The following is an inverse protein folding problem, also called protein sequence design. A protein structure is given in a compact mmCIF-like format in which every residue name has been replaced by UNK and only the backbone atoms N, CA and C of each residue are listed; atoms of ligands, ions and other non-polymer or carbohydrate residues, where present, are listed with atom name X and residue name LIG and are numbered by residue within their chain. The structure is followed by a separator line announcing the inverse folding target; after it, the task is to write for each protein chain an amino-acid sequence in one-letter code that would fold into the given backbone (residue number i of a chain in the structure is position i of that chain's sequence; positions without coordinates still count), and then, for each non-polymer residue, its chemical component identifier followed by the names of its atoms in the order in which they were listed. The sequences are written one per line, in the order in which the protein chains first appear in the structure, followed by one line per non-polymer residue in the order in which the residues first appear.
data_IF_262040448893
#
_entry.id   IF_262040448893
#
_cell.length_a   1.000
_cell.length_b   1.000
_cell.length_c   1.000
_cell.angle_alpha   90.00
_cell.angle_beta   90.00
_cell.angle_gamma   90.00
#
_symmetry.space_group_name_H-M   'P 1'
#
loop_
_entity.id
_entity.type
_entity.pdbx_description
1 polymer ?
#
# COMPACT_ATOMS: atom_id res chain seq x y z
N UNK A 1 8.44 -26.04 -22.93
CA UNK A 1 7.86 -25.20 -22.10
C UNK A 1 8.91 -24.03 -22.19
N UNK A 2 7.91 -23.11 -21.57
CA UNK A 2 8.56 -21.69 -21.73
C UNK A 2 8.57 -21.08 -20.35
N UNK A 3 8.96 -20.89 -19.96
CA UNK A 3 9.60 -20.76 -18.39
C UNK A 3 9.06 -18.65 -18.11
N UNK A 4 7.62 -19.27 -17.77
CA UNK A 4 7.01 -17.84 -17.10
C UNK A 4 7.75 -17.08 -16.11
N UNK A 5 7.85 -15.71 -16.33
CA UNK A 5 8.87 -14.66 -15.70
C UNK A 5 8.11 -13.88 -15.08
N UNK A 6 8.31 -14.43 -13.75
CA UNK A 6 7.13 -13.88 -12.54
C UNK A 6 8.34 -12.51 -12.37
N UNK A 7 7.02 -11.48 -13.30
CA UNK A 7 7.77 -10.37 -13.27
C UNK A 7 7.08 -9.43 -11.92
N UNK A 8 8.11 -8.73 -10.43
CA UNK A 8 8.43 -9.07 -9.09
C UNK A 8 7.16 -7.77 -9.21
N UNK A 9 5.90 -7.81 -8.97
CA UNK A 9 4.90 -6.58 -8.68
C UNK A 9 5.39 -5.90 -7.50
N UNK A 10 6.01 -4.72 -7.42
CA UNK A 10 5.91 -3.86 -6.40
C UNK A 10 4.68 -3.14 -5.96
N UNK A 11 4.39 -3.42 -4.95
CA UNK A 11 3.13 -2.83 -3.98
C UNK A 11 3.38 -1.94 -3.46
N UNK A 12 2.46 -0.97 -2.44
CA UNK A 12 2.84 0.14 -1.42
C UNK A 12 1.56 0.37 -0.92
N UNK A 13 1.51 0.71 0.72
CA UNK A 13 0.87 0.67 1.30
C UNK A 13 0.30 2.39 1.42
N UNK A 14 -1.21 3.06 1.54
CA UNK A 14 -1.38 4.10 1.59
C UNK A 14 -2.30 4.22 2.78
N UNK A 15 -2.58 5.34 3.57
CA UNK A 15 -3.77 5.89 4.04
C UNK A 15 -5.04 6.02 3.55
N UNK A 16 -6.25 5.40 4.26
CA UNK A 16 -7.49 5.96 3.06
C UNK A 16 -8.30 7.04 3.02
N UNK A 17 -6.99 7.62 4.31
CA UNK A 17 -8.30 9.27 4.56
C UNK A 17 -7.22 10.29 3.96
N UNK A 18 -6.03 10.10 4.34
CA UNK A 18 -5.35 11.75 3.55
C UNK A 18 -4.06 10.88 2.33
N UNK A 19 -3.79 9.57 1.64
CA UNK A 19 -3.05 9.12 0.93
C UNK A 19 -2.21 9.18 1.25
N UNK A 20 -1.28 9.47 2.25
CA UNK A 20 -0.17 9.29 2.45
C UNK A 20 0.29 8.06 2.68
N UNK A 21 2.16 7.55 2.74
CA UNK A 21 2.48 6.13 2.53
C UNK A 21 2.95 6.26 4.14
N UNK A 22 2.70 7.27 4.85
CA UNK A 22 3.41 7.70 6.11
C UNK A 22 2.67 6.94 7.21
N UNK A 23 2.37 5.59 6.79
CA UNK A 23 1.59 4.71 7.59
C UNK A 23 2.23 3.23 8.19
N UNK A 24 2.33 3.09 9.94
CA UNK A 24 3.10 2.17 10.33
C UNK A 24 1.96 0.92 11.06
N UNK A 25 2.70 -0.39 11.08
CA UNK A 25 1.54 -1.10 12.05
C UNK A 25 1.98 -0.96 13.72
N UNK A 26 0.83 -0.99 14.11
CA UNK A 26 0.89 -0.85 15.88
C UNK A 26 0.08 -1.73 16.21
N UNK A 27 -0.62 -2.54 15.95
CA UNK A 27 -0.78 -3.76 16.47
C UNK A 27 -1.15 -4.68 15.31
N UNK A 28 -0.56 -5.76 15.98
CA UNK A 28 -1.22 -7.24 14.95
C UNK A 28 -1.21 -8.31 16.08
N UNK A 29 -2.09 -9.46 15.37
CA UNK A 29 -2.13 -10.97 16.10
C UNK A 29 -3.49 -10.77 15.72
N UNK A 30 -4.22 -11.16 16.93
CA UNK A 30 -5.72 -12.12 16.79
C UNK A 30 -6.82 -11.40 16.27
N UNK A 31 -6.74 -9.85 16.13
CA UNK A 31 -7.86 -9.03 15.32
C UNK A 31 -7.34 -8.51 14.86
N UNK A 32 -6.49 -8.69 13.59
CA UNK A 32 -5.91 -8.67 12.12
C UNK A 32 -4.57 -7.23 12.77
N UNK A 33 -4.47 -6.58 11.71
CA UNK A 33 -3.35 -5.65 11.18
C UNK A 33 -3.93 -4.51 11.67
N UNK A 34 -3.10 -3.35 12.76
CA UNK A 34 -3.86 -1.86 12.66
C UNK A 34 -2.79 -1.12 12.41
N UNK A 35 -2.76 -0.32 11.65
CA UNK A 35 -2.29 0.70 10.98
C UNK A 35 -2.92 2.21 11.76
N UNK A 36 -1.64 2.76 12.11
CA UNK A 36 -1.47 4.29 12.06
C UNK A 36 -0.95 5.60 11.27
N UNK A 37 -1.37 6.33 10.81
CA UNK A 37 -0.83 7.28 9.93
C UNK A 37 -0.08 8.48 10.86
N UNK A 38 0.71 8.67 10.48
CA UNK A 38 1.33 9.91 11.37
C UNK A 38 0.75 11.26 10.29
N UNK A 39 0.58 11.18 9.53
CA UNK A 39 -0.10 12.47 8.87
C UNK A 39 -1.61 12.97 9.07
N UNK A 40 -2.36 12.41 9.52
CA UNK A 40 -3.81 12.21 9.73
C UNK A 40 -4.05 11.71 10.89
N UNK A 41 -3.05 10.83 11.36
CA UNK A 41 -3.62 10.47 12.58
C UNK A 41 -4.81 8.92 12.55
N UNK A 42 -5.11 8.86 11.20
CA UNK A 42 -5.65 7.62 10.63
C UNK A 42 -5.76 6.16 12.11
N UNK A 43 -6.15 5.69 12.32
CA UNK A 43 -6.37 4.61 12.68
C UNK A 43 -6.97 3.38 12.70
N UNK A 44 -6.56 2.26 12.14
CA UNK A 44 -7.88 1.27 11.46
C UNK A 44 -6.51 -0.06 11.03
N UNK A 45 -7.80 -0.93 10.80
CA UNK A 45 -6.74 -2.15 9.37
C UNK A 45 -6.71 -1.78 8.47
N UNK A 46 -8.06 -1.14 8.22
CA UNK A 46 -7.90 -0.47 6.46
C UNK A 46 -6.79 0.23 5.98
N UNK A 47 -6.08 -0.48 4.54
CA UNK A 47 -5.03 0.53 3.94
C UNK A 47 -5.58 0.64 2.44
N UNK A 48 -5.17 1.23 2.04
CA UNK A 48 -4.90 1.24 0.41
C UNK A 48 -4.11 0.56 0.00
N UNK A 49 -3.82 -0.83 -0.81
CA UNK A 49 -2.75 -1.01 -1.57
C UNK A 49 -2.38 -0.54 -2.89
N UNK A 50 -1.00 0.09 -3.46
CA UNK A 50 -1.54 0.16 -4.75
C UNK A 50 -0.02 -0.72 -5.33
N UNK A 51 -0.70 -0.94 -6.82
CA UNK A 51 0.22 -1.54 -7.73
C UNK A 51 1.38 -0.46 -8.02
N UNK A 52 3.07 -0.48 -8.03
CA UNK A 52 3.75 0.13 -8.90
C UNK A 52 3.36 0.13 -10.27
N UNK A 53 3.58 1.10 -11.25
CA UNK A 53 2.95 0.95 -12.17
C UNK A 53 3.99 0.11 -12.87
N UNK A 54 3.78 -0.71 -13.61
CA UNK A 54 4.62 -1.60 -13.90
C UNK A 54 5.03 -1.39 -15.76
N UNK A 55 5.45 -0.01 -16.02
CA UNK A 55 4.82 0.78 -17.38
C UNK A 55 3.84 1.73 -17.47
N UNK A 56 3.46 2.31 -16.24
CA UNK A 56 2.87 3.01 -16.79
C UNK A 56 3.09 4.88 -16.88
N UNK A 57 3.17 5.35 -18.01
CA UNK A 57 3.48 6.72 -18.13
C UNK A 57 2.30 6.96 -17.94
N UNK A 58 1.79 7.91 -17.02
CA UNK A 58 0.52 8.96 -16.76
C UNK A 58 1.45 10.41 -17.13
N UNK A 59 1.35 10.42 -18.30
CA UNK A 59 2.30 12.09 -18.67
C UNK A 59 0.61 12.80 -18.22
N UNK A 60 0.87 13.88 -17.47
CA UNK A 60 -0.11 14.36 -17.46
C UNK A 60 -0.41 15.66 -17.97
N UNK A 61 -1.12 15.71 -18.66
CA UNK A 61 -1.43 16.28 -19.98
C UNK A 61 -1.74 17.73 -19.75
#
# INVERSE_FOLDING_TARGET
MTRLRHKKRESFLLCPQCRSPEIFLVAGMITGQVYLCKNCGYQGSLVLEVDAPADATTKPG
#
